data_IF_000698574533
#
_entry.id   IF_000698574533
#
_cell.length_a   1.000
_cell.length_b   1.000
_cell.length_c   1.000
_cell.angle_alpha   90.00
_cell.angle_beta   90.00
_cell.angle_gamma   90.00
#
_symmetry.space_group_name_H-M   'P 1'
#
loop_
_entity.id
_entity.type
_entity.pdbx_description
1 polymer ?
#
# COMPACT_ATOMS: atom_id res chain seq x y z
N UNK A 1 -11.27 -0.53 0.98
CA UNK A 1 -9.31 -0.58 1.22
C UNK A 1 -9.45 0.38 1.37
N UNK A 2 -8.37 0.75 2.77
CA UNK A 2 -7.50 2.01 3.08
C UNK A 2 -6.72 2.76 2.01
N UNK A 3 -6.30 4.16 1.67
CA UNK A 3 -5.16 4.02 1.09
C UNK A 3 -3.92 4.03 1.82
N UNK A 4 -3.11 4.02 0.74
CA UNK A 4 -1.55 3.18 1.09
C UNK A 4 -0.54 4.20 1.57
N UNK A 5 -1.03 5.65 1.50
CA UNK A 5 -0.11 6.64 1.68
C UNK A 5 1.11 6.43 1.22
N UNK A 6 2.67 6.48 2.49
CA UNK A 6 3.65 6.64 2.06
C UNK A 6 4.01 5.17 1.37
N UNK A 7 4.19 5.08 0.02
CA UNK A 7 4.08 3.54 -0.39
C UNK A 7 5.60 2.82 -0.16
N UNK A 8 6.91 4.18 -0.14
CA UNK A 8 8.26 3.66 -0.22
C UNK A 8 8.75 2.76 0.65
N UNK A 9 9.02 3.50 1.68
CA UNK A 9 9.39 2.90 2.94
C UNK A 9 8.52 1.31 2.87
N UNK A 10 7.46 0.63 2.52
CA UNK A 10 7.13 -0.51 2.38
C UNK A 10 7.72 -1.30 1.07
N UNK A 11 7.79 -0.79 0.16
CA UNK A 11 8.53 -1.14 -1.30
C UNK A 11 9.69 -1.35 -0.74
N UNK A 12 10.58 -0.69 -0.70
CA UNK A 12 12.09 -1.34 -0.38
C UNK A 12 11.97 -2.23 0.91
N UNK A 13 10.86 -2.49 1.84
CA UNK A 13 11.02 -3.36 2.76
C UNK A 13 10.86 -4.97 2.23
N UNK A 14 10.07 -5.28 1.77
CA UNK A 14 8.82 -6.27 1.84
C UNK A 14 8.42 -6.12 0.00
N UNK A 15 7.95 -5.50 -0.39
CA UNK A 15 7.16 -4.94 -1.47
C UNK A 15 8.08 -5.53 -2.62
N UNK A 16 9.57 -5.38 -2.95
CA UNK A 16 9.91 -5.39 -3.86
C UNK A 16 9.65 -6.83 -4.81
N UNK A 17 9.45 -8.20 -3.60
CA UNK A 17 8.93 -9.22 -4.05
C UNK A 17 7.85 -9.44 -4.91
N UNK A 18 6.78 -8.19 -5.07
CA UNK A 18 5.99 -8.13 -5.66
C UNK A 18 6.33 -7.20 -6.97
N UNK A 19 7.12 -7.10 -7.42
CA UNK A 19 7.49 -6.16 -9.06
C UNK A 19 8.51 -7.37 -9.49
N UNK A 20 8.32 -7.46 -11.02
CA UNK A 20 9.25 -7.40 -11.83
C UNK A 20 10.26 -7.11 -12.44
N UNK A 21 11.85 -7.45 -11.69
CA UNK A 21 12.98 -7.20 -11.91
C UNK A 21 13.58 -7.22 -13.41
N UNK A 22 13.50 -6.15 -13.73
CA UNK A 22 14.23 -5.80 -14.96
C UNK A 22 15.98 -5.83 -15.28
N UNK A 23 16.32 -7.17 -15.60
CA UNK A 23 17.77 -7.55 -15.46
C UNK A 23 18.80 -7.13 -17.25
N UNK A 24 17.97 -6.94 -18.07
CA UNK A 24 18.26 -6.77 -19.20
C UNK A 24 18.08 -5.41 -20.10
N UNK A 25 18.89 -4.86 -20.32
CA UNK A 25 18.88 -3.33 -21.02
C UNK A 25 19.54 -2.43 -20.01
N UNK A 26 19.94 -1.01 -21.02
CA UNK A 26 21.16 -0.22 -20.35
C UNK A 26 20.64 1.50 -20.83
N UNK A 27 20.63 2.64 -19.81
CA UNK A 27 20.38 3.77 -19.66
C UNK A 27 21.49 4.65 -20.90
N UNK A 28 21.91 4.10 -22.00
CA UNK A 28 22.99 4.91 -22.62
C UNK A 28 22.16 6.02 -23.54
N UNK A 29 22.94 6.48 -23.31
CA UNK A 29 22.32 8.25 -23.75
C UNK A 29 23.47 9.48 -23.79
N UNK A 30 23.11 10.44 -24.64
CA UNK A 30 24.04 11.19 -24.71
C UNK A 30 25.42 11.75 -25.33
N UNK A 31 26.11 10.39 -25.59
CA UNK A 31 27.00 9.88 -26.22
C UNK A 31 28.15 9.23 -25.01
N UNK A 32 27.31 8.64 -23.59
CA UNK A 32 28.05 8.19 -22.42
C UNK A 32 26.92 6.70 -22.49
N UNK A 33 27.82 5.40 -22.38
CA UNK A 33 27.32 4.19 -21.99
C UNK A 33 26.41 4.09 -20.73
N UNK A 34 26.03 4.72 -20.36
CA UNK A 34 24.73 5.19 -18.95
C UNK A 34 25.18 3.58 -18.23
N UNK A 35 24.26 3.45 -17.20
CA UNK A 35 24.23 2.14 -16.31
C UNK A 35 23.58 0.77 -17.15
N UNK A 36 24.05 -0.11 -16.76
CA UNK A 36 23.38 -1.35 -17.15
C UNK A 36 21.76 -1.94 -15.47
N UNK A 37 20.61 -2.29 -16.46
CA UNK A 37 19.95 -3.20 -15.72
C UNK A 37 20.63 -4.01 -14.98
N UNK A 38 20.72 -4.36 -13.59
CA UNK A 38 21.19 -5.73 -12.95
C UNK A 38 19.67 -6.09 -12.26
N UNK A 39 20.65 -7.46 -11.71
CA UNK A 39 19.40 -8.33 -10.90
C UNK A 39 19.05 -7.17 -9.38
N UNK A 40 18.01 -6.75 -8.75
CA UNK A 40 17.18 -6.26 -7.30
C UNK A 40 17.07 -4.96 -7.92
N UNK A 41 17.77 -3.98 -7.40
CA UNK A 41 17.68 -2.30 -7.63
C UNK A 41 18.66 -2.35 -8.35
N UNK A 42 18.62 -1.44 -9.30
CA UNK A 42 19.44 -0.81 -10.61
C UNK A 42 19.16 0.70 -11.22
N UNK A 43 19.64 1.45 -11.52
CA UNK A 43 19.45 2.60 -11.74
C UNK A 43 18.88 3.19 -12.59
N UNK A 44 18.65 1.83 -13.91
CA UNK A 44 17.38 2.28 -15.06
C UNK A 44 16.09 1.85 -14.62
N UNK A 45 16.03 0.64 -13.65
CA UNK A 45 14.41 0.58 -13.97
C UNK A 45 14.29 0.26 -12.38
N UNK A 46 15.06 0.83 -11.42
CA UNK A 46 14.55 0.94 -9.33
C UNK A 46 14.53 -0.41 -9.02
N UNK A 47 13.29 -0.71 -8.84
CA UNK A 47 13.16 -2.33 -8.63
C UNK A 47 12.32 -2.86 -9.54
N UNK A 48 11.96 -2.27 -10.66
CA UNK A 48 11.20 -3.15 -12.00
C UNK A 48 9.71 -2.55 -12.11
N UNK A 49 9.21 -3.39 -12.53
CA UNK A 49 7.99 -3.27 -12.76
C UNK A 49 6.74 -3.46 -12.17
N UNK A 50 5.67 -2.63 -11.59
CA UNK A 50 4.61 -3.35 -10.61
C UNK A 50 3.76 -4.35 -11.32
N UNK A 51 3.59 -5.68 -10.75
CA UNK A 51 2.82 -6.83 -10.40
C UNK A 51 1.50 -6.39 -9.65
N UNK A 52 0.68 -5.96 -10.47
CA UNK A 52 -0.44 -5.66 -9.40
C UNK A 52 -1.40 -6.67 -8.67
N UNK A 53 -1.43 -7.63 -9.15
CA UNK A 53 -1.91 -9.10 -8.55
C UNK A 53 -1.21 -9.68 -7.49
N UNK A 54 0.16 -9.28 -7.58
CA UNK A 54 1.21 -9.69 -6.88
C UNK A 54 1.27 -9.05 -5.49
N UNK A 55 1.32 -7.84 -5.83
CA UNK A 55 1.43 -6.83 -5.08
C UNK A 55 -0.10 -6.72 -4.23
N UNK A 56 -0.98 -6.58 -4.48
CA UNK A 56 -2.81 -6.96 -3.33
C UNK A 56 -2.53 -7.77 -3.00
N UNK A 57 -1.54 -9.26 -3.18
CA UNK A 57 -1.50 -9.88 -2.12
C UNK A 57 -0.32 -10.11 -1.60
N UNK A 58 0.75 -9.61 -1.43
CA UNK A 58 1.45 -8.78 -0.59
C UNK A 58 1.02 -8.02 0.25
N UNK A 59 0.50 -6.96 -0.05
CA UNK A 59 -0.13 -6.16 0.60
C UNK A 59 -0.84 -5.89 2.29
N UNK A 60 -0.36 -5.82 3.39
CA UNK A 60 -0.94 -5.96 4.70
C UNK A 60 -2.73 -5.73 4.69
N UNK A 61 -3.25 -6.62 5.30
CA UNK A 61 -4.85 -6.10 4.98
C UNK A 61 -5.27 -4.77 6.30
N UNK A 62 -5.36 -3.99 6.09
CA UNK A 62 -5.49 -2.56 6.55
C UNK A 62 -6.62 -2.88 7.95
N UNK A 63 -6.58 -3.93 8.39
CA UNK A 63 -7.32 -4.03 9.58
C UNK A 63 -6.71 -3.88 11.15
N UNK A 64 -5.25 -3.06 11.14
CA UNK A 64 -5.00 -2.32 12.28
C UNK A 64 -4.78 -0.84 12.29
N UNK A 65 -5.09 -0.08 11.19
CA UNK A 65 -5.67 1.13 10.96
C UNK A 65 -5.74 1.78 12.62
N UNK A 66 -6.83 0.50 12.93
CA UNK A 66 -7.40 0.73 14.29
C UNK A 66 -6.64 1.64 15.36
N UNK A 67 -4.86 1.28 15.57
CA UNK A 67 -4.33 1.95 15.97
C UNK A 67 -3.48 3.44 15.65
N UNK A 68 -3.66 3.99 14.50
CA UNK A 68 -3.27 4.77 13.76
C UNK A 68 -3.58 5.91 15.10
N UNK A 69 -2.91 7.06 15.41
CA UNK A 69 -3.65 7.74 15.81
C UNK A 69 -4.12 8.89 14.94
N UNK A 70 -5.20 8.82 14.99
CA UNK A 70 -6.50 9.45 14.11
C UNK A 70 -5.89 11.21 14.11
N UNK A 71 -5.25 11.63 12.89
CA UNK A 71 -4.72 13.22 12.62
C UNK A 71 -5.96 14.00 13.30
N UNK A 72 -4.95 14.96 14.18
CA UNK A 72 -6.19 15.73 15.19
C UNK A 72 -6.48 16.98 14.27
N UNK A 73 -7.34 16.79 13.36
CA UNK A 73 -7.89 17.80 12.37
C UNK A 73 -9.25 17.58 12.32
N UNK A 74 -9.74 18.97 13.08
CA UNK A 74 -11.22 19.51 13.23
C UNK A 74 -12.18 18.48 13.70
N UNK A 75 -12.22 18.26 14.92
CA UNK A 75 -13.15 17.57 15.92
C UNK A 75 -14.29 18.93 15.86
N UNK A 76 -14.69 19.62 15.11
CA UNK A 76 -15.88 20.22 15.27
C UNK A 76 -16.87 19.65 16.21
N UNK A 77 -17.85 20.59 16.99
CA UNK A 77 -18.47 19.53 17.70
C UNK A 77 -19.68 19.84 17.18
N UNK A 78 -19.48 19.64 16.18
CA UNK A 78 -21.05 19.83 15.19
C UNK A 78 -21.14 18.49 14.94
N UNK A 79 -20.66 17.30 14.50
CA UNK A 79 -20.61 15.91 13.99
C UNK A 79 -20.95 15.23 14.78
N UNK A 80 -21.73 15.33 16.42
CA UNK A 80 -22.13 14.47 17.10
C UNK A 80 -23.67 14.34 17.32
N UNK A 81 -24.78 15.20 16.52
CA UNK A 81 -25.87 14.95 16.69
C UNK A 81 -26.63 14.09 15.37
N UNK A 82 -25.95 13.35 14.53
CA UNK A 82 -26.55 12.72 13.57
C UNK A 82 -26.19 11.63 13.10
N UNK A 83 -26.03 10.90 14.84
CA UNK A 83 -25.84 8.77 14.78
C UNK A 83 -26.52 8.40 15.85
N UNK A 84 -27.36 8.99 16.46
CA UNK A 84 -28.33 8.06 17.35
C UNK A 84 -29.31 7.26 16.35
N UNK A 85 -29.26 5.83 16.65
CA UNK A 85 -30.00 5.21 15.51
C UNK A 85 -29.62 3.93 14.71
N UNK A 86 -29.28 3.06 14.92
CA UNK A 86 -28.84 2.09 14.45
C UNK A 86 -27.66 1.13 14.79
N UNK A 87 -27.00 0.85 16.25
CA UNK A 87 -26.36 0.13 16.35
C UNK A 87 -27.55 -1.27 17.67
N UNK A 88 -28.56 -1.72 16.58
CA UNK A 88 -29.23 -2.76 17.35
C UNK A 88 -29.76 -3.82 16.42
N UNK A 89 -29.24 -3.72 15.51
CA UNK A 89 -29.88 -4.47 14.47
C UNK A 89 -28.98 -5.75 13.31
N UNK A 90 -27.50 -5.85 13.39
CA UNK A 90 -27.50 -6.93 12.61
C UNK A 90 -26.10 -7.72 14.11
N UNK A 91 -26.40 -8.23 15.24
CA UNK A 91 -25.88 -9.02 15.76
C UNK A 91 -27.10 -10.16 15.56
N UNK A 92 -27.61 -10.76 14.36
CA UNK A 92 -28.48 -11.56 14.20
C UNK A 92 -27.71 -13.03 13.38
N UNK A 93 -27.65 -14.33 14.04
CA UNK A 93 -27.00 -15.57 13.73
C UNK A 93 -25.26 -15.68 13.90
N UNK A 94 -25.69 -16.06 15.51
CA UNK A 94 -24.70 -17.24 15.56
C UNK A 94 -24.64 -17.31 17.46
N UNK A 95 -26.32 -18.30 18.15
CA UNK A 95 -26.58 -19.05 19.37
C UNK A 95 -27.37 -19.46 18.79
N UNK A 96 -27.31 -20.73 19.57
CA UNK A 96 -28.89 -21.39 19.50
C UNK A 96 -29.67 -22.31 18.91
N UNK A 97 -28.65 -22.83 18.00
CA UNK A 97 -29.43 -23.96 18.34
C UNK A 97 -27.84 -24.92 17.53
#
# INVERSE_FOLDING_TARGET
MPALGFLNPWLYSQGYKALNDIVIGSSSGCGTTGFAAAKGWDPVTGLGTPNFPAMQRAMPSQDTLSSRPEPTYCKSSIMRSVKLIQISQDFSTKKDL
#
